data_IF_407104770659
#
_entry.id   IF_407104770659
#
_cell.length_a   1.000
_cell.length_b   1.000
_cell.length_c   1.000
_cell.angle_alpha   90.00
_cell.angle_beta   90.00
_cell.angle_gamma   90.00
#
_symmetry.space_group_name_H-M   'P 1'
#
loop_
_entity.id
_entity.type
_entity.pdbx_description
1 polymer ?
#
# COMPACT_ATOMS: atom_id res chain seq x y z
N UNK A 1 -24.75 -5.85 -31.35
CA UNK A 1 -24.80 -5.28 -30.21
C UNK A 1 -23.51 -5.04 -29.83
N UNK A 2 -23.10 -3.55 -29.60
CA UNK A 2 -21.73 -3.34 -29.60
C UNK A 2 -21.41 -3.41 -27.98
N UNK A 3 -20.45 -3.98 -27.37
CA UNK A 3 -20.47 -3.35 -25.85
C UNK A 3 -19.62 -2.40 -25.76
N UNK A 4 -19.52 -1.40 -24.47
CA UNK A 4 -19.04 0.05 -24.54
C UNK A 4 -17.99 -0.51 -24.08
N UNK A 5 -16.64 0.17 -25.01
CA UNK A 5 -15.17 0.02 -24.91
C UNK A 5 -14.63 1.45 -24.00
N UNK A 6 -15.24 1.26 -23.01
CA UNK A 6 -14.56 1.96 -21.62
C UNK A 6 -13.14 2.27 -21.73
N UNK A 7 -12.33 2.91 -22.83
CA UNK A 7 -11.32 3.51 -22.68
C UNK A 7 -10.70 4.17 -21.88
N UNK A 8 -10.27 3.54 -21.14
CA UNK A 8 -9.88 4.04 -19.33
C UNK A 8 -8.29 4.35 -19.96
N UNK A 9 -8.54 5.80 -19.67
CA UNK A 9 -7.23 6.67 -20.02
C UNK A 9 -6.03 5.82 -19.08
N UNK A 10 -4.98 5.67 -20.18
CA UNK A 10 -3.55 4.98 -19.75
C UNK A 10 -2.75 6.23 -19.77
N UNK A 11 -1.83 6.28 -18.90
CA UNK A 11 -0.80 6.98 -18.99
C UNK A 11 0.31 7.14 -20.36
N UNK A 12 1.13 7.68 -20.45
CA UNK A 12 2.01 7.83 -21.63
C UNK A 12 2.61 6.15 -21.36
N UNK A 13 2.54 5.32 -20.50
CA UNK A 13 3.58 4.43 -20.03
C UNK A 13 2.47 2.84 -20.39
N UNK A 14 1.45 3.37 -20.36
CA UNK A 14 0.75 2.37 -20.34
C UNK A 14 -0.28 1.51 -19.12
N UNK A 15 0.31 2.55 -18.09
CA UNK A 15 -0.06 1.77 -16.93
C UNK A 15 -1.52 2.79 -16.85
N UNK A 16 -2.29 2.26 -15.66
CA UNK A 16 -3.73 3.12 -15.51
C UNK A 16 -3.34 4.32 -14.65
N UNK A 17 -2.19 3.95 -13.59
CA UNK A 17 -2.12 5.13 -12.30
C UNK A 17 -0.48 5.62 -13.08
N UNK A 18 -0.38 6.79 -12.45
CA UNK A 18 1.31 7.85 -13.15
C UNK A 18 2.40 7.18 -12.14
N UNK A 19 1.78 6.57 -11.07
CA UNK A 19 2.88 6.31 -9.89
C UNK A 19 3.21 4.55 -9.90
N UNK A 20 2.70 4.03 -11.07
CA UNK A 20 2.87 2.58 -11.54
C UNK A 20 4.67 2.19 -11.68
N UNK A 21 4.91 1.05 -10.89
CA UNK A 21 6.46 1.01 -11.11
C UNK A 21 7.24 2.00 -10.76
N UNK A 22 6.75 2.93 -10.02
CA UNK A 22 7.88 4.52 -9.51
C UNK A 22 8.82 3.89 -7.92
N UNK A 23 10.00 4.39 -8.08
CA UNK A 23 10.40 4.46 -6.83
C UNK A 23 10.07 6.10 -6.01
N UNK A 24 9.67 6.36 -4.75
CA UNK A 24 9.21 7.22 -4.43
C UNK A 24 9.66 7.76 -3.00
N UNK A 25 10.46 8.46 -2.78
CA UNK A 25 10.91 9.10 -1.88
C UNK A 25 9.36 9.45 -0.18
N UNK A 26 10.26 8.69 0.48
CA UNK A 26 9.64 9.13 1.89
C UNK A 26 10.08 9.38 3.15
N UNK A 27 9.63 10.70 3.60
CA UNK A 27 10.08 11.32 4.93
C UNK A 27 9.46 11.82 6.02
N UNK A 28 10.22 11.17 7.09
CA UNK A 28 9.33 11.31 8.54
C UNK A 28 9.50 12.76 8.96
N UNK A 29 8.76 13.25 9.23
CA UNK A 29 8.10 15.03 9.25
C UNK A 29 8.51 15.01 11.04
N UNK A 30 8.57 14.37 12.16
CA UNK A 30 9.24 13.73 13.46
C UNK A 30 10.49 13.42 13.53
N UNK A 31 10.83 12.11 13.30
CA UNK A 31 11.87 11.76 13.51
C UNK A 31 13.08 11.81 12.51
N UNK A 32 13.10 12.16 11.37
CA UNK A 32 13.41 12.61 9.97
C UNK A 32 13.96 11.05 9.22
N UNK A 33 13.68 10.21 10.02
CA UNK A 33 13.71 8.72 8.36
C UNK A 33 13.57 9.12 7.25
N UNK A 34 14.08 9.30 6.14
CA UNK A 34 13.94 8.78 5.01
C UNK A 34 14.15 7.69 4.48
N UNK A 35 13.46 7.17 3.40
CA UNK A 35 13.48 6.32 2.61
C UNK A 35 12.90 6.09 1.26
N UNK A 36 13.53 5.15 0.37
CA UNK A 36 13.05 4.99 -1.05
C UNK A 36 11.63 4.04 -1.35
N UNK A 37 10.19 3.99 -1.23
CA UNK A 37 9.69 2.95 -1.23
C UNK A 37 8.83 2.84 -2.66
N UNK A 38 9.61 1.19 -3.16
CA UNK A 38 9.14 1.04 -4.61
C UNK A 38 7.77 0.77 -4.51
N UNK A 39 6.95 1.43 -5.82
CA UNK A 39 5.73 0.67 -6.07
C UNK A 39 5.45 -0.33 -6.94
N UNK A 40 5.27 -1.69 -6.87
CA UNK A 40 5.49 -2.80 -7.32
C UNK A 40 4.03 -3.17 -8.49
N UNK A 41 3.34 -2.20 -7.61
CA UNK A 41 2.10 -2.60 -8.62
C UNK A 41 1.56 -1.43 -9.84
N UNK A 42 0.70 -1.83 -10.85
CA UNK A 42 -0.11 -0.44 -11.19
C UNK A 42 -1.36 -0.27 -10.20
N UNK A 43 -1.10 1.27 -9.50
CA UNK A 43 -2.14 0.90 -8.78
C UNK A 43 -1.46 2.30 -7.61
N UNK A 44 -2.69 3.22 -6.97
CA UNK A 44 -2.67 4.39 -6.12
C UNK A 44 -1.78 3.98 -4.85
N UNK A 45 -0.45 4.40 -4.51
CA UNK A 45 0.19 4.38 -3.69
C UNK A 45 -0.50 5.70 -2.21
N UNK A 46 -0.13 5.28 -1.10
CA UNK A 46 -0.62 5.89 -0.14
C UNK A 46 -0.02 6.86 0.13
N UNK A 47 -0.55 8.36 0.22
CA UNK A 47 0.20 9.61 0.79
C UNK A 47 0.80 9.56 1.55
N UNK A 48 0.90 8.66 2.81
CA UNK A 48 1.57 8.55 4.14
C UNK A 48 1.59 7.03 4.29
N UNK A 49 2.14 6.79 5.42
CA UNK A 49 2.30 4.88 6.13
C UNK A 49 3.14 5.28 7.53
N UNK A 50 3.42 3.93 8.05
CA UNK A 50 3.69 3.92 9.72
C UNK A 50 5.75 4.26 9.35
N UNK A 51 6.01 5.01 10.07
CA UNK A 51 7.85 5.20 10.09
C UNK A 51 7.95 4.01 10.56
N UNK A 52 9.03 3.33 10.47
CA UNK A 52 9.52 2.48 10.58
C UNK A 52 10.60 2.40 12.30
N UNK A 53 11.10 3.82 11.78
CA UNK A 53 11.97 4.67 12.81
C UNK A 53 11.19 4.53 14.45
N UNK A 54 9.89 5.21 14.30
CA UNK A 54 9.20 6.06 15.36
C UNK A 54 8.22 5.47 15.38
N UNK A 55 7.58 4.41 15.08
CA UNK A 55 6.22 3.50 14.63
C UNK A 55 5.06 4.75 14.35
N UNK A 56 4.95 6.16 14.30
CA UNK A 56 3.98 7.01 13.85
C UNK A 56 3.54 6.79 12.60
N UNK A 57 2.30 7.43 12.06
CA UNK A 57 1.96 7.46 10.19
C UNK A 57 2.46 8.58 10.45
N UNK A 58 3.79 9.48 10.49
CA UNK A 58 4.69 10.39 9.89
C UNK A 58 5.36 10.51 8.65
N UNK A 59 5.11 8.91 7.86
CA UNK A 59 5.97 8.67 7.14
C UNK A 59 5.38 9.44 5.65
N UNK A 60 5.71 10.34 5.43
CA UNK A 60 4.51 10.79 3.91
C UNK A 60 5.76 10.89 2.53
N UNK A 61 4.79 10.45 1.35
CA UNK A 61 5.61 10.41 0.59
C UNK A 61 6.24 12.25 -0.06
N UNK A 62 6.97 12.21 -0.02
CA UNK A 62 7.49 13.77 -0.65
C UNK A 62 8.19 13.53 -2.16
N UNK A 63 8.33 14.72 -2.69
CA UNK A 63 9.18 15.07 -3.85
C UNK A 63 8.61 14.42 -5.02
N UNK A 64 6.89 14.58 -5.59
CA UNK A 64 6.31 13.42 -6.48
C UNK A 64 7.00 14.00 -7.57
N UNK A 65 7.75 14.72 -7.88
CA UNK A 65 8.17 15.34 -9.20
C UNK A 65 9.76 14.34 -9.20
N UNK A 66 10.11 13.90 -8.56
CA UNK A 66 11.19 13.22 -8.38
C UNK A 66 11.27 11.94 -8.69
N UNK A 67 9.56 10.93 -8.46
CA UNK A 67 9.51 9.74 -8.81
C UNK A 67 9.80 8.97 -10.21
N UNK A 68 10.99 8.22 -9.45
CA UNK A 68 11.60 7.51 -11.18
C UNK A 68 10.56 6.21 -11.26
N UNK A 69 10.61 6.23 -12.59
CA UNK A 69 9.99 4.52 -12.99
C UNK A 69 11.15 3.58 -13.20
N UNK A 70 10.35 2.42 -12.70
CA UNK A 70 11.87 1.64 -12.54
C UNK A 70 10.98 0.29 -12.77
N UNK A 71 10.51 -0.06 -13.93
CA UNK A 71 9.48 -1.22 -13.65
C UNK A 71 10.21 -2.69 -13.23
N UNK A 72 11.51 -2.96 -13.89
CA UNK A 72 12.73 -4.00 -13.83
C UNK A 72 13.27 -3.70 -12.50
N UNK A 73 12.97 -2.64 -11.34
CA UNK A 73 13.39 -2.79 -10.37
C UNK A 73 12.93 -4.24 -9.00
N UNK A 74 14.66 -4.46 -9.11
CA UNK A 74 14.78 -5.97 -7.84
C UNK A 74 14.88 -4.95 -6.57
N UNK A 75 13.49 -5.52 -5.36
CA UNK A 75 14.15 -4.71 -4.49
C UNK A 75 15.22 -5.97 -3.32
N UNK A 76 16.14 -4.76 -2.95
CA UNK A 76 17.42 -5.42 -1.56
C UNK A 76 16.26 -5.63 -0.78
N UNK A 77 17.10 -6.73 -0.18
CA UNK A 77 16.49 -7.10 1.50
C UNK A 77 15.95 -5.87 2.53
N UNK A 78 15.21 -5.66 3.18
CA UNK A 78 14.61 -5.02 4.22
C UNK A 78 14.19 -3.78 3.53
N UNK A 79 14.16 -3.50 1.98
CA UNK A 79 13.70 -2.83 1.44
C UNK A 79 11.90 -2.69 1.56
N UNK A 80 11.15 -1.34 1.93
CA UNK A 80 9.35 -1.66 1.74
C UNK A 80 9.21 -1.31 0.62
N UNK A 81 8.27 -2.00 -0.47
CA UNK A 81 7.88 -2.10 -1.11
C UNK A 81 6.24 -2.43 -0.92
N UNK A 82 5.37 -1.27 -1.61
CA UNK A 82 4.05 -1.33 -2.00
C UNK A 82 3.66 -2.46 -2.87
N UNK A 83 2.57 -3.23 -2.48
CA UNK A 83 2.09 -4.85 -3.33
C UNK A 83 0.89 -4.54 -2.85
N UNK A 84 0.18 -5.64 -3.80
CA UNK A 84 -1.35 -5.82 -3.96
C UNK A 84 -1.72 -6.68 -3.01
N UNK A 85 -2.63 -5.91 -2.19
CA UNK A 85 -3.18 -6.60 -0.56
C UNK A 85 -4.29 -7.49 -0.73
N UNK A 86 -3.70 -8.30 -0.47
CA UNK A 86 -4.17 -10.08 -0.09
C UNK A 86 -5.57 -10.19 -0.08
N UNK A 87 -6.40 -10.83 0.11
CA UNK A 87 -7.45 -11.00 1.34
C UNK A 87 -7.33 -11.20 2.58
N UNK A 88 -6.33 -12.05 2.65
CA UNK A 88 -6.01 -12.60 4.02
C UNK A 88 -5.43 -11.71 4.67
N UNK A 89 -4.33 -11.11 4.22
CA UNK A 89 -3.77 -9.31 4.64
C UNK A 89 -4.73 -8.89 5.19
N UNK A 90 -5.71 -8.48 4.28
CA UNK A 90 -6.53 -6.98 4.66
C UNK A 90 -7.27 -7.86 6.07
N UNK A 91 -7.99 -8.85 5.83
CA UNK A 91 -8.41 -9.43 7.24
C UNK A 91 -7.21 -9.37 8.40
N UNK A 92 -6.17 -9.76 8.60
CA UNK A 92 -5.01 -9.58 9.56
C UNK A 92 -5.46 -8.10 10.08
N UNK A 93 -5.16 -7.03 9.05
CA UNK A 93 -5.15 -5.34 9.66
C UNK A 93 -6.14 -4.85 10.29
N UNK A 94 -7.38 -5.65 9.65
CA UNK A 94 -8.83 -5.20 10.07
C UNK A 94 -8.86 -5.98 11.40
N UNK A 95 -8.62 -7.31 11.67
CA UNK A 95 -8.62 -7.72 12.98
C UNK A 95 -7.90 -7.05 13.92
N UNK A 96 -6.84 -6.23 13.31
CA UNK A 96 -5.48 -5.21 14.08
C UNK A 96 -6.40 -4.31 14.68
N UNK A 97 -6.60 -3.53 13.88
CA UNK A 97 -7.21 -2.55 14.36
C UNK A 97 -8.11 -2.78 14.89
N UNK A 98 -9.45 -3.28 14.50
CA UNK A 98 -10.55 -3.18 15.25
C UNK A 98 -10.30 -4.18 17.54
N UNK A 99 -9.23 -5.11 17.45
CA UNK A 99 -9.09 -5.77 18.47
C UNK A 99 -8.73 -4.72 19.68
N UNK A 100 -8.10 -3.51 19.01
CA UNK A 100 -7.13 -2.71 20.06
C UNK A 100 -8.47 -1.62 20.56
N UNK A 101 -9.62 -1.40 19.91
CA UNK A 101 -10.63 -0.63 20.07
C UNK A 101 -12.47 -1.28 20.52
N UNK A 102 -12.62 -2.52 20.06
CA UNK A 102 -13.53 -3.37 20.26
C UNK A 102 -13.35 -4.89 21.42
N UNK A 103 -14.71 -4.86 21.63
CA UNK A 103 -14.50 -6.46 22.65
C UNK A 103 -14.71 -8.05 21.23
N UNK A 104 -14.03 -8.85 21.42
CA UNK A 104 -15.00 -9.54 20.77
C UNK A 104 -16.31 -10.36 20.75
N UNK A 105 -16.93 -10.27 19.78
CA UNK A 105 -18.50 -10.80 19.50
C UNK A 105 -19.10 -11.02 17.86
N UNK A 106 -19.98 -11.23 17.64
CA UNK A 106 -21.24 -11.46 16.51
C UNK A 106 -20.79 -9.79 15.82
N UNK A 107 -21.17 -8.71 16.26
CA UNK A 107 -21.14 -7.02 15.74
C UNK A 107 -19.42 -6.99 15.38
N UNK A 108 -18.60 -7.41 16.03
CA UNK A 108 -17.43 -7.46 15.52
C UNK A 108 -16.79 -7.62 14.55
N UNK A 109 -17.25 -9.28 14.71
CA UNK A 109 -16.45 -9.93 12.98
C UNK A 109 -17.52 -9.28 12.09
N UNK A 110 -18.68 -8.77 11.53
CA UNK A 110 -19.18 -8.02 11.00
C UNK A 110 -18.53 -6.92 10.42
N UNK A 111 -17.79 -5.94 11.49
CA UNK A 111 -17.26 -4.74 11.74
C UNK A 111 -15.87 -4.81 10.92
N UNK A 112 -15.37 -6.30 11.60
CA UNK A 112 -13.86 -7.12 10.53
C UNK A 112 -13.97 -7.28 9.42
N UNK A 113 -15.18 -7.68 8.87
CA UNK A 113 -15.22 -7.87 7.39
C UNK A 113 -15.86 -6.64 6.99
N UNK A 114 -16.14 -6.20 6.85
CA UNK A 114 -16.46 -4.29 6.23
C UNK A 114 -15.37 -3.90 6.08
N UNK A 115 -14.60 -4.02 7.44
CA UNK A 115 -12.60 -3.07 7.11
C UNK A 115 -11.75 -3.94 6.44
N UNK A 116 -12.35 -5.07 6.70
CA UNK A 116 -11.04 -6.13 5.45
C UNK A 116 -11.24 -5.61 4.36
N UNK A 117 -13.00 -5.65 3.51
CA UNK A 117 -13.42 -5.13 2.24
C UNK A 117 -12.53 -4.23 1.93
N UNK A 118 -13.37 -2.96 2.68
CA UNK A 118 -12.61 -1.66 2.76
C UNK A 118 -10.89 -1.72 1.83
N UNK A 119 -10.32 -2.32 2.79
CA UNK A 119 -8.56 -2.43 2.87
C UNK A 119 -7.97 -3.03 1.28
N UNK A 120 -8.97 -4.24 1.05
CA UNK A 120 -8.75 -5.32 0.00
C UNK A 120 -9.25 -4.72 -1.35
N UNK A 121 -9.88 -4.10 -1.75
CA UNK A 121 -10.51 -3.41 -2.63
C UNK A 121 -10.33 -4.25 -4.02
N UNK A 122 -10.72 -5.39 -4.23
CA UNK A 122 -10.74 -6.30 -5.30
C UNK A 122 -9.52 -6.55 -5.58
N UNK A 123 -8.37 -6.43 -4.64
CA UNK A 123 -6.63 -6.64 -4.93
C UNK A 123 -5.93 -5.36 -4.73
N UNK A 124 -6.62 -4.70 -5.19
CA UNK A 124 -6.55 -2.94 -5.65
C UNK A 124 -5.74 -2.68 -4.18
N UNK A 125 -5.77 -2.65 -3.18
CA UNK A 125 -5.73 -2.20 -2.10
C UNK A 125 -4.22 -2.25 -1.93
N UNK A 126 -3.55 -1.00 -1.43
CA UNK A 126 -2.20 -0.84 -0.93
C UNK A 126 -1.82 -1.68 0.11
N UNK A 127 -1.01 -2.67 0.39
CA UNK A 127 -0.28 -3.40 1.07
C UNK A 127 1.26 -2.80 1.22
N UNK A 128 2.09 -2.67 2.56
CA UNK A 128 3.24 -2.79 2.53
C UNK A 128 4.31 -3.55 2.79
N UNK A 129 4.79 -3.88 2.11
CA UNK A 129 5.95 -5.18 2.36
C UNK A 129 7.32 -5.43 2.59
N UNK A 130 8.20 -5.55 3.33
CA UNK A 130 9.49 -5.58 3.35
C UNK A 130 10.49 -6.82 2.80
N UNK A 131 10.93 -6.52 1.90
CA UNK A 131 11.79 -7.56 0.90
C UNK A 131 12.50 -8.10 1.95
N UNK A 132 13.00 -9.83 1.37
CA UNK A 132 13.08 -10.63 1.96
C UNK A 132 13.04 -11.06 3.97
N UNK A 133 11.70 -10.23 4.04
CA UNK A 133 11.38 -10.45 5.56
C UNK A 133 9.72 -11.24 4.63
N UNK A 134 9.35 -12.21 5.65
CA UNK A 134 7.96 -12.97 6.01
C UNK A 134 7.25 -11.87 6.96
N UNK A 135 6.11 -11.93 6.76
CA UNK A 135 5.33 -11.07 7.58
C UNK A 135 4.94 -11.72 8.88
N UNK A 136 5.68 -11.33 9.95
CA UNK A 136 5.53 -12.58 11.46
C UNK A 136 4.11 -12.48 11.75
N UNK A 137 3.34 -13.59 11.66
CA UNK A 137 2.19 -14.13 11.74
C UNK A 137 2.17 -14.11 13.36
#
# INVERSE_FOLDING_TARGET
>A
MSEPLTTERRTARGHMHAEAFCLMQYACKVCRHFEVIWNSRDGVTPFCTACPSCGQPHLYHVNFMMDRFAPDHKPHRGQRVWTSMTRERAYELARRNISTRRKPGPETDMVIDSVANSYYQDGAGPDIRIEGYAEVV
#
